data_IF_910939486369
#
_entry.id   IF_910939486369
#
_cell.length_a   1.000
_cell.length_b   1.000
_cell.length_c   1.000
_cell.angle_alpha   90.00
_cell.angle_beta   90.00
_cell.angle_gamma   90.00
#
_symmetry.space_group_name_H-M   'P 1'
#
loop_
_entity.id
_entity.type
_entity.pdbx_description
1 polymer ?
#
# COMPACT_ATOMS: atom_id res chain seq x y z
N UNK A 1 2.66 -25.84 -9.19
CA UNK A 1 1.73 -25.71 -9.53
C UNK A 1 2.03 -23.88 -9.65
N UNK A 2 1.97 -23.39 -10.57
CA UNK A 2 2.19 -22.13 -11.03
C UNK A 2 1.70 -20.69 -10.09
N UNK A 3 2.27 -20.06 -10.38
CA UNK A 3 1.99 -18.94 -9.24
C UNK A 3 0.80 -17.86 -10.26
N UNK A 4 -0.33 -17.42 -9.34
CA UNK A 4 -0.92 -16.67 -10.36
C UNK A 4 -0.58 -15.29 -10.82
N UNK A 5 -0.25 -15.17 -12.31
CA UNK A 5 -0.56 -13.54 -12.44
C UNK A 5 -1.08 -11.99 -12.25
N UNK A 6 -0.36 -11.32 -12.23
CA UNK A 6 -1.56 -9.86 -11.79
C UNK A 6 -2.61 -9.55 -12.71
N UNK A 7 -1.26 -10.43 -13.52
CA UNK A 7 -2.73 -9.80 -15.27
C UNK A 7 -3.86 -10.99 -15.08
N UNK A 8 -3.26 -12.46 -14.83
CA UNK A 8 -4.63 -13.38 -15.06
C UNK A 8 -5.87 -13.28 -13.75
N UNK A 9 -4.93 -12.19 -12.63
CA UNK A 9 -5.65 -12.36 -11.65
C UNK A 9 -6.80 -11.14 -11.62
N UNK A 10 -6.22 -9.84 -12.22
CA UNK A 10 -7.30 -8.80 -12.21
C UNK A 10 -7.96 -8.78 -13.64
N UNK A 11 -8.24 -10.02 -14.32
CA UNK A 11 -8.53 -10.44 -15.42
C UNK A 11 -10.00 -10.42 -15.62
N UNK A 12 -10.63 -10.99 -14.26
CA UNK A 12 -11.98 -10.98 -14.48
C UNK A 12 -13.37 -9.71 -13.73
N UNK A 13 -12.19 -8.86 -13.72
CA UNK A 13 -13.14 -7.36 -12.64
C UNK A 13 -13.18 -6.62 -14.19
N UNK A 14 -14.36 -5.59 -13.32
CA UNK A 14 -15.05 -5.03 -14.20
C UNK A 14 -13.74 -4.07 -14.81
N UNK A 15 -13.72 -3.51 -16.25
CA UNK A 15 -12.75 -2.48 -16.84
C UNK A 15 -12.34 -1.25 -16.10
N UNK A 16 -13.12 -0.59 -15.70
CA UNK A 16 -12.44 0.41 -14.67
C UNK A 16 -12.01 0.32 -13.97
N UNK A 17 -12.43 -0.96 -12.61
CA UNK A 17 -11.51 -1.95 -11.83
C UNK A 17 -10.13 -2.34 -11.92
N UNK A 18 -10.02 -2.98 -12.96
CA UNK A 18 -9.04 -3.66 -13.94
C UNK A 18 -7.98 -2.61 -14.23
N UNK A 19 -8.64 -1.49 -15.06
CA UNK A 19 -7.61 -0.71 -15.43
C UNK A 19 -6.89 0.33 -14.06
N UNK A 20 -7.98 0.70 -13.29
CA UNK A 20 -7.00 1.32 -11.92
C UNK A 20 -6.21 0.38 -11.13
N UNK A 21 -6.66 -0.74 -11.30
CA UNK A 21 -5.37 -1.99 -10.34
C UNK A 21 -4.40 -1.85 -11.09
N UNK A 22 -4.19 -1.65 -12.70
CA UNK A 22 -2.64 -1.67 -13.10
C UNK A 22 -2.01 -0.83 -13.47
N UNK A 23 -3.04 0.50 -13.13
CA UNK A 23 -2.57 1.46 -12.69
C UNK A 23 -1.82 1.80 -11.68
N UNK A 24 -2.07 1.51 -10.57
CA UNK A 24 -1.61 1.47 -9.04
C UNK A 24 -0.22 0.73 -8.83
N UNK A 25 -0.78 -0.45 -9.74
CA UNK A 25 0.47 -1.67 -9.71
C UNK A 25 1.87 -0.75 -10.44
N UNK A 26 1.36 -0.31 -11.65
CA UNK A 26 2.73 0.76 -12.21
C UNK A 26 3.29 2.02 -11.62
N UNK A 27 2.54 2.41 -10.82
CA UNK A 27 2.94 3.44 -9.40
C UNK A 27 4.17 2.95 -8.31
N UNK A 28 3.26 1.96 -8.26
CA UNK A 28 4.27 1.42 -6.78
C UNK A 28 5.64 0.84 -7.63
N UNK A 29 5.28 0.11 -8.56
CA UNK A 29 6.57 -0.73 -9.12
C UNK A 29 7.20 0.70 -9.68
N UNK A 30 6.85 1.50 -10.10
CA UNK A 30 8.00 2.68 -9.85
C UNK A 30 8.72 3.36 -9.32
N UNK A 31 7.79 3.63 -8.40
CA UNK A 31 7.89 4.46 -7.30
C UNK A 31 9.29 3.53 -6.37
N UNK A 32 9.01 2.38 -6.07
CA UNK A 32 9.91 1.54 -5.28
C UNK A 32 10.27 0.33 -6.76
N UNK A 33 11.12 0.59 -7.44
CA UNK A 33 11.95 -0.63 -8.54
C UNK A 33 12.18 -1.61 -7.62
N UNK A 34 12.36 -1.93 -6.25
CA UNK A 34 12.84 -2.98 -6.09
C UNK A 34 11.79 -3.74 -5.64
N UNK A 35 10.41 -3.19 -5.38
CA UNK A 35 9.40 -4.02 -4.77
C UNK A 35 9.18 -5.23 -5.50
N UNK A 36 9.16 -6.16 -4.65
CA UNK A 36 8.86 -7.37 -5.04
C UNK A 36 7.13 -7.70 -4.92
N UNK A 37 6.76 -8.30 -6.76
CA UNK A 37 5.12 -8.18 -6.38
C UNK A 37 5.07 -9.22 -6.50
N UNK A 38 3.68 -9.77 -5.47
CA UNK A 38 3.42 -11.16 -5.63
C UNK A 38 1.41 -11.11 -5.70
N UNK A 39 0.65 -11.83 -5.85
CA UNK A 39 -0.74 -11.97 -5.73
C UNK A 39 -1.02 -13.20 -4.65
N UNK A 40 -1.58 -12.70 -3.84
CA UNK A 40 -2.43 -13.38 -2.88
C UNK A 40 -3.32 -13.92 -2.74
N UNK A 41 -3.97 -15.34 -3.25
CA UNK A 41 -5.21 -15.26 -3.78
C UNK A 41 -6.11 -15.47 -2.82
N UNK A 42 -5.77 -15.94 -1.16
CA UNK A 42 -6.89 -15.66 -0.04
C UNK A 42 -7.09 -14.81 0.28
N UNK A 43 -6.19 -13.62 0.03
CA UNK A 43 -6.38 -12.32 0.68
C UNK A 43 -7.24 -11.57 -0.36
N UNK A 44 -7.07 -11.65 -1.44
CA UNK A 44 -7.98 -11.50 -2.66
C UNK A 44 -7.20 -10.03 -3.23
N UNK A 45 -5.93 -10.37 -3.21
CA UNK A 45 -4.79 -8.46 -3.58
C UNK A 45 -3.59 -9.19 -4.37
N UNK A 46 -2.81 -7.53 -4.75
CA UNK A 46 -1.92 -7.95 -5.27
C UNK A 46 -0.93 -7.19 -4.21
N UNK A 47 0.17 -8.09 -3.44
CA UNK A 47 0.81 -7.22 -2.44
C UNK A 47 2.49 -7.70 -2.77
N UNK A 48 3.16 -6.40 -1.86
CA UNK A 48 4.02 -5.74 -2.39
C UNK A 48 5.22 -5.91 -1.21
N UNK A 49 6.21 -6.49 -1.43
CA UNK A 49 7.24 -6.45 -0.44
C UNK A 49 8.73 -5.42 -0.79
N UNK A 50 9.45 -5.71 0.05
CA UNK A 50 10.79 -4.25 -0.34
C UNK A 50 11.69 -5.23 0.94
N UNK A 51 12.96 -5.68 0.23
CA UNK A 51 13.89 -6.32 0.69
C UNK A 51 14.29 -5.14 1.84
N UNK A 52 14.67 -5.85 3.22
CA UNK A 52 15.46 -5.49 4.69
C UNK A 52 16.03 -6.67 5.07
N UNK A 53 17.31 -6.02 5.29
CA UNK A 53 18.14 -6.62 5.57
C UNK A 53 18.50 -8.32 4.54
N UNK A 54 18.27 -9.11 5.42
CA UNK A 54 18.76 -10.80 4.68
C UNK A 54 17.40 -10.95 4.26
N UNK A 55 16.06 -10.25 4.97
CA UNK A 55 14.47 -10.80 4.46
C UNK A 55 14.15 -9.81 3.34
N UNK A 56 12.43 -10.09 3.15
CA UNK A 56 11.61 -8.89 2.95
C UNK A 56 10.80 -8.49 3.95
N UNK A 57 10.04 -7.34 3.80
CA UNK A 57 9.19 -6.65 4.70
C UNK A 57 8.22 -6.58 3.80
N UNK A 58 6.91 -6.84 3.74
CA UNK A 58 5.18 -6.27 3.55
C UNK A 58 4.74 -5.04 3.86
N UNK A 59 5.08 -4.42 2.48
CA UNK A 59 4.62 -2.57 2.48
C UNK A 59 2.90 -2.09 2.50
N UNK A 60 2.50 -3.03 1.59
CA UNK A 60 1.64 -2.12 0.70
C UNK A 60 0.72 -3.32 -0.17
N UNK A 61 -0.50 -2.82 -0.93
CA UNK A 61 -1.03 -3.99 -1.64
C UNK A 61 -1.94 -3.19 -2.40
N UNK A 62 -2.26 -3.92 -3.76
CA UNK A 62 -3.47 -3.47 -4.29
C UNK A 62 -4.53 -4.36 -4.20
N UNK A 63 -6.00 -4.29 -3.86
CA UNK A 63 -6.80 -5.15 -3.61
C UNK A 63 -8.15 -4.51 -4.41
N UNK A 64 -8.65 -5.07 -5.34
CA UNK A 64 -9.49 -4.70 -6.26
C UNK A 64 -11.22 -5.44 -5.89
N UNK A 65 -11.59 -5.02 -6.02
CA UNK A 65 -13.25 -5.33 -5.25
C UNK A 65 -14.26 -5.16 -6.63
N UNK A 66 -15.56 -5.53 -6.60
CA UNK A 66 -16.67 -5.10 -7.37
C UNK A 66 -16.81 -4.07 -7.98
N UNK A 67 -16.43 -2.68 -7.48
CA UNK A 67 -17.02 -1.22 -7.69
C UNK A 67 -16.05 -0.48 -7.42
N UNK A 68 -14.90 -0.84 -6.93
CA UNK A 68 -13.50 0.27 -6.58
C UNK A 68 -12.32 -0.80 -6.00
N UNK A 69 -11.38 -0.64 -6.06
CA UNK A 69 -10.08 -1.08 -5.80
C UNK A 69 -9.17 0.06 -4.70
N UNK A 70 -8.48 -0.58 -3.56
CA UNK A 70 -7.82 -0.42 -2.46
C UNK A 70 -6.14 -0.29 -3.04
N UNK A 71 -5.45 0.59 -2.56
CA UNK A 71 -3.89 0.86 -2.29
C UNK A 71 -3.78 1.05 -1.14
N UNK A 72 -3.37 0.05 -0.38
CA UNK A 72 -3.61 -0.04 0.93
C UNK A 72 -1.92 0.02 1.52
N UNK A 73 -1.39 0.11 2.43
CA UNK A 73 -0.38 0.60 3.53
C UNK A 73 -0.54 -0.52 4.67
N UNK A 74 0.61 -0.92 4.79
CA UNK A 74 0.75 -1.81 6.07
C UNK A 74 0.97 -1.50 7.46
N UNK A 75 1.68 -0.35 6.99
CA UNK A 75 2.18 0.66 8.02
C UNK A 75 1.25 2.32 8.02
N UNK A 76 0.52 1.92 7.54
CA UNK A 76 -0.09 3.69 7.14
C UNK A 76 -0.84 4.32 8.38
N UNK A 77 -0.55 3.78 9.45
CA UNK A 77 -1.12 4.41 10.99
C UNK A 77 0.37 5.42 10.81
N UNK A 78 1.57 5.12 10.52
CA UNK A 78 2.74 5.36 10.62
C UNK A 78 2.54 6.96 9.40
N UNK A 79 2.26 7.04 8.58
CA UNK A 79 2.03 7.85 7.68
C UNK A 79 1.77 9.02 8.07
N UNK A 80 2.25 10.38 7.52
CA UNK A 80 1.73 11.71 7.75
C UNK A 80 0.69 12.20 6.89
N UNK A 81 -0.23 12.18 7.32
CA UNK A 81 -1.30 12.19 6.57
C UNK A 81 -2.12 13.83 6.66
N UNK A 82 -1.59 15.01 6.41
CA UNK A 82 -1.96 16.30 7.41
C UNK A 82 -3.29 16.99 6.62
N UNK A 83 -3.55 16.50 5.50
CA UNK A 83 -4.65 16.89 4.53
C UNK A 83 -5.84 15.73 4.55
N UNK A 84 -5.87 14.49 5.70
CA UNK A 84 -6.48 13.17 5.51
C UNK A 84 -7.02 12.62 4.33
N UNK A 85 -6.35 12.34 3.70
CA UNK A 85 -6.57 11.53 2.37
C UNK A 85 -7.18 10.42 2.91
N UNK A 86 -6.28 9.79 3.66
CA UNK A 86 -6.33 8.14 3.56
C UNK A 86 -7.30 8.06 4.60
N UNK A 87 -7.83 6.44 3.87
CA UNK A 87 -8.92 5.63 4.52
C UNK A 87 -8.84 5.02 5.57
N UNK A 88 -9.62 4.61 6.24
CA UNK A 88 -9.34 3.16 7.19
C UNK A 88 -9.16 3.82 8.70
N UNK A 89 -9.06 5.07 9.22
CA UNK A 89 -8.93 5.23 10.19
C UNK A 89 -9.41 4.88 11.66
N UNK A 90 -10.26 4.39 10.83
CA UNK A 90 -10.88 3.00 12.25
C UNK A 90 -9.87 1.47 12.21
N UNK A 91 -8.95 1.30 11.26
CA UNK A 91 -8.49 -0.10 11.85
C UNK A 91 -6.93 -0.15 12.50
N UNK A 92 -6.13 -0.67 13.15
CA UNK A 92 -5.31 -0.36 13.86
C UNK A 92 -3.72 -0.14 13.06
N UNK A 93 -4.03 -0.59 12.15
CA UNK A 93 -2.39 -0.12 11.26
C UNK A 93 -2.81 0.06 9.69
N UNK A 94 -3.98 -0.40 9.04
CA UNK A 94 -3.49 -0.11 7.66
C UNK A 94 -4.46 0.95 7.59
N UNK A 95 -3.65 1.91 6.54
CA UNK A 95 -4.46 2.94 6.00
C UNK A 95 -4.72 3.05 4.35
N UNK A 96 -5.68 3.14 3.40
CA UNK A 96 -5.51 2.85 2.31
C UNK A 96 -6.46 4.03 1.36
N UNK A 97 -5.99 4.42 0.01
CA UNK A 97 -7.20 5.11 -0.94
C UNK A 97 -7.81 4.11 -1.63
N UNK A 98 -9.13 4.97 -2.03
CA UNK A 98 -9.93 3.97 -2.94
C UNK A 98 -10.32 4.37 -4.08
N UNK A 99 -10.41 3.63 -5.54
CA UNK A 99 -10.33 4.07 -6.34
C UNK A 99 -11.36 3.51 -7.42
N UNK A 100 -12.16 4.43 -7.89
CA UNK A 100 -13.37 3.46 -8.98
C UNK A 100 -13.08 3.87 -10.04
N UNK A 101 -11.89 3.84 -10.54
CA UNK A 101 -11.31 4.35 -12.08
C UNK A 101 -10.02 4.55 -12.12
N UNK A 102 -9.97 4.40 -13.48
CA UNK A 102 -8.18 4.55 -13.81
C UNK A 102 -7.77 6.21 -13.92
N UNK A 103 -8.81 7.16 -13.75
CA UNK A 103 -8.81 8.85 -13.74
C UNK A 103 -8.43 9.45 -12.68
N UNK A 104 -9.09 8.25 -11.93
CA UNK A 104 -8.70 9.11 -10.34
C UNK A 104 -7.21 8.86 -9.50
N UNK A 105 -6.85 7.57 -10.37
CA UNK A 105 -5.06 7.41 -9.88
C UNK A 105 -4.29 8.47 -10.58
N UNK A 106 -4.00 9.11 -9.09
CA UNK A 106 -2.76 10.33 -9.39
C UNK A 106 -1.49 10.28 -8.87
N UNK A 107 -0.70 9.55 -9.87
CA UNK A 107 0.69 8.97 -9.69
C UNK A 107 1.44 10.35 -8.53
N UNK A 108 1.19 11.60 -9.14
CA UNK A 108 1.87 12.94 -8.30
C UNK A 108 1.57 12.92 -5.98
N UNK A 109 0.28 12.05 -6.40
CA UNK A 109 -0.25 12.37 -5.16
C UNK A 109 0.57 10.79 -4.09
N UNK A 110 0.20 10.19 -4.96
CA UNK A 110 0.70 8.51 -4.42
C UNK A 110 1.85 8.68 -4.23
N UNK A 111 2.73 8.93 -4.91
CA UNK A 111 4.30 8.38 -4.91
C UNK A 111 4.77 8.96 -3.48
N UNK A 112 4.55 10.01 -2.82
CA UNK A 112 5.20 10.24 -1.43
C UNK A 112 4.53 8.78 -0.56
N UNK A 113 3.53 8.51 -0.49
CA UNK A 113 2.78 7.79 0.17
C UNK A 113 3.06 6.43 -0.10
N UNK A 114 3.58 6.05 -1.20
CA UNK A 114 4.52 4.26 -1.69
C UNK A 114 5.40 4.35 -1.11
N UNK A 115 6.63 5.47 -1.43
CA UNK A 115 7.91 5.79 -1.45
C UNK A 115 8.05 5.64 0.40
N UNK A 116 7.02 6.19 1.32
CA UNK A 116 7.49 6.62 2.69
C UNK A 116 7.19 4.69 3.20
N UNK A 117 5.78 4.12 2.73
CA UNK A 117 5.55 2.76 3.08
C UNK A 117 6.30 2.28 3.04
N UNK A 118 7.41 1.89 2.05
CA UNK A 118 8.27 1.19 2.10
C UNK A 118 9.24 1.53 2.81
N UNK A 119 9.41 2.77 2.87
CA UNK A 119 11.01 3.09 4.41
C UNK A 119 10.50 2.31 5.05
N UNK A 120 8.94 2.75 5.35
CA UNK A 120 8.61 2.51 7.33
C UNK A 120 8.57 0.97 7.07
N UNK A 121 8.08 0.26 6.31
CA UNK A 121 8.32 -1.44 6.48
C UNK A 121 9.84 -1.99 6.68
N UNK A 122 11.04 -1.49 5.96
CA UNK A 122 12.30 -1.58 5.97
C UNK A 122 12.73 -1.55 6.97
N UNK A 123 12.31 -0.44 7.71
CA UNK A 123 12.66 -0.26 9.43
C UNK A 123 12.38 -1.70 9.99
N UNK A 124 13.73 -1.73 11.21
CA UNK A 124 13.42 -2.70 12.14
C UNK A 124 12.37 -2.00 12.77
N UNK A 125 11.86 -3.61 13.53
CA UNK A 125 10.55 -3.27 14.46
C UNK A 125 10.92 -2.31 16.03
N UNK A 126 12.51 -1.85 16.23
CA UNK A 126 12.63 -1.17 17.41
C UNK A 126 12.49 0.34 16.73
N UNK A 127 12.79 0.77 15.41
CA UNK A 127 12.93 1.80 14.95
C UNK A 127 11.54 2.16 14.68
N UNK A 128 10.63 1.19 14.43
CA UNK A 128 9.19 1.89 14.44
C UNK A 128 8.61 2.23 15.28
N UNK A 129 9.21 1.46 16.65
CA UNK A 129 8.23 1.41 18.17
C UNK A 129 8.76 2.74 18.32
N UNK A 130 10.31 3.40 18.20
CA UNK A 130 11.05 4.51 18.78
C UNK A 130 9.69 5.72 17.84
N UNK A 131 9.42 5.42 16.22
CA UNK A 131 8.47 6.71 15.69
C UNK A 131 7.09 7.13 16.23
N UNK A 132 6.33 5.49 16.84
CA UNK A 132 5.37 5.34 17.83
C UNK A 132 5.25 6.05 19.40
N UNK A 133 6.16 5.78 19.83
CA UNK A 133 6.39 6.50 21.09
C UNK A 133 6.98 7.98 21.15
N UNK A 134 7.81 8.53 19.82
CA UNK A 134 7.57 9.61 19.44
C UNK A 134 6.45 10.53 19.57
N UNK A 135 5.74 9.74 18.70
CA UNK A 135 4.16 10.10 18.44
C UNK A 135 3.31 10.87 19.57
N UNK A 136 3.55 9.54 20.16
CA UNK A 136 2.08 9.69 21.68
C UNK A 136 3.25 10.77 22.76
N UNK A 137 4.26 11.19 22.64
CA UNK A 137 5.08 12.42 22.86
C UNK A 137 4.56 13.32 22.77
N UNK A 138 4.34 13.32 21.01
CA UNK A 138 4.20 15.06 20.68
C UNK A 138 2.78 14.98 21.10
N UNK A 139 1.57 14.02 21.42
CA UNK A 139 0.05 14.04 20.89
C UNK A 139 -0.04 14.46 22.82
N UNK A 140 1.08 14.53 23.57
CA UNK A 140 0.69 14.40 25.05
C UNK A 140 1.21 15.92 25.38
N UNK A 141 1.71 16.84 24.32
CA UNK A 141 2.25 18.21 24.98
C UNK A 141 1.07 19.26 24.72
N UNK A 142 1.06 20.00 25.32
CA UNK A 142 -0.30 20.89 25.71
C UNK A 142 0.01 22.10 24.67
#
# INVERSE_FOLDING_TARGET
MDDLSPDAFLAPYPDPIREAAHRLRAVVRRVVPDAIEAVRPGWHLVGYRVPAGRRSAYFGFVAPEPIHVHLGFEYGFLLEDPDRVLGGTTLRKVRFFTFRGPDEVDESLLAPFVRESARLAALTRAERLALVLDRDSESQEP
#
